data_IF_874239962995
#
_entry.id   IF_874239962995
#
_cell.length_a   1.000
_cell.length_b   1.000
_cell.length_c   1.000
_cell.angle_alpha   90.00
_cell.angle_beta   90.00
_cell.angle_gamma   90.00
#
_symmetry.space_group_name_H-M   'P 1'
#
loop_
_entity.id
_entity.type
_entity.pdbx_description
1 polymer ?
#
# COMPACT_ATOMS: atom_id res chain seq x y z
N UNK A 1 2.91 -7.07 21.87
CA UNK A 1 2.39 -6.50 22.86
C UNK A 1 2.71 -5.44 23.24
N UNK A 2 1.91 -4.67 24.58
CA UNK A 2 1.76 -3.20 24.45
C UNK A 2 1.68 -2.80 25.77
N UNK A 3 1.88 -1.86 25.95
CA UNK A 3 2.02 -1.19 27.21
C UNK A 3 3.20 -1.12 27.97
N UNK A 4 2.59 -1.80 29.68
CA UNK A 4 3.40 -1.91 30.76
C UNK A 4 4.10 -3.29 30.25
N UNK A 5 3.49 -4.18 29.49
CA UNK A 5 4.12 -5.60 29.04
C UNK A 5 5.00 -5.78 28.36
N UNK A 6 5.08 -4.94 27.37
CA UNK A 6 6.09 -4.28 26.47
C UNK A 6 7.19 -4.07 27.15
N UNK A 7 7.37 -3.21 27.90
CA UNK A 7 8.38 -2.38 29.16
C UNK A 7 8.86 -3.62 29.99
N UNK A 8 7.96 -4.36 30.43
CA UNK A 8 8.96 -5.35 31.22
C UNK A 8 9.30 -6.29 30.41
N UNK A 9 8.51 -6.94 29.48
CA UNK A 9 9.30 -7.83 28.77
C UNK A 9 10.95 -7.76 27.90
N UNK A 10 10.83 -6.35 27.52
CA UNK A 10 12.30 -5.64 26.87
C UNK A 10 13.05 -5.48 28.01
N UNK A 11 12.86 -5.18 29.21
CA UNK A 11 13.74 -4.99 30.42
C UNK A 11 14.00 -6.19 30.86
N UNK A 12 13.30 -7.17 30.98
CA UNK A 12 13.49 -8.75 31.24
C UNK A 12 14.52 -9.44 30.54
N UNK A 13 14.29 -9.42 29.34
CA UNK A 13 15.49 -9.54 28.22
C UNK A 13 16.96 -9.16 28.15
N UNK A 14 16.67 -7.67 28.87
CA UNK A 14 17.88 -7.17 28.66
C UNK A 14 18.98 -7.28 30.13
N UNK A 15 17.76 -7.90 31.19
CA UNK A 15 18.43 -8.16 32.37
C UNK A 15 18.97 -9.51 31.75
N UNK A 16 18.32 -10.38 31.54
CA UNK A 16 18.92 -11.68 31.17
C UNK A 16 19.91 -12.07 30.10
N UNK A 17 20.51 -10.44 29.59
CA UNK A 17 21.72 -10.46 28.87
C UNK A 17 21.34 -10.62 27.31
N UNK A 18 20.18 -10.65 27.26
CA UNK A 18 19.38 -11.04 25.80
C UNK A 18 19.95 -9.59 24.65
N UNK A 19 20.44 -9.54 23.95
CA UNK A 19 20.63 -8.35 22.66
C UNK A 19 19.56 -7.96 21.77
N UNK A 20 18.30 -7.38 22.03
CA UNK A 20 17.22 -7.13 20.75
C UNK A 20 18.04 -6.37 19.45
N UNK A 21 18.56 -6.95 18.41
CA UNK A 21 18.46 -6.41 17.43
C UNK A 21 17.92 -5.80 16.75
N UNK A 22 17.01 -6.54 16.12
CA UNK A 22 15.59 -6.40 15.51
C UNK A 22 14.61 -6.24 16.15
N UNK A 23 13.10 -5.61 16.15
CA UNK A 23 11.87 -5.39 16.71
C UNK A 23 10.85 -5.17 15.31
N UNK A 24 10.20 -6.29 15.18
CA UNK A 24 9.06 -6.54 14.34
C UNK A 24 7.80 -5.74 14.89
N UNK A 25 6.74 -4.33 15.01
CA UNK A 25 5.72 -3.91 15.12
C UNK A 25 4.77 -3.57 14.42
N UNK A 26 3.13 -3.51 15.34
CA UNK A 26 2.38 -3.06 14.54
C UNK A 26 2.93 -1.04 14.52
N UNK A 27 1.82 -0.40 13.27
CA UNK A 27 1.95 0.83 13.02
C UNK A 27 1.56 1.80 14.68
N UNK A 28 0.83 1.19 15.56
CA UNK A 28 0.22 2.04 16.61
C UNK A 28 1.18 1.34 17.80
N UNK A 29 2.07 0.70 17.69
CA UNK A 29 2.54 -0.60 18.78
C UNK A 29 3.29 0.30 19.69
N UNK A 30 3.23 0.40 20.81
CA UNK A 30 4.75 0.53 21.89
C UNK A 30 5.95 0.08 22.16
N UNK A 31 5.62 -1.18 21.73
CA UNK A 31 7.28 -2.11 21.85
C UNK A 31 8.25 -1.15 21.53
N UNK A 32 7.90 -0.40 20.48
CA UNK A 32 9.06 0.36 19.59
C UNK A 32 9.48 1.40 20.64
N UNK A 33 9.02 1.89 21.94
CA UNK A 33 9.09 2.61 22.76
C UNK A 33 10.43 1.78 24.29
N UNK A 34 9.57 0.68 24.23
CA UNK A 34 10.39 -0.24 25.15
C UNK A 34 11.64 -0.58 24.75
N UNK A 35 11.39 -1.07 23.40
CA UNK A 35 13.03 -1.40 22.79
C UNK A 35 14.14 -0.42 22.99
N UNK A 36 13.75 1.11 22.59
CA UNK A 36 14.48 2.01 22.51
C UNK A 36 14.99 2.42 23.87
N UNK A 37 14.27 2.07 25.13
CA UNK A 37 14.40 2.47 26.42
C UNK A 37 15.68 1.29 26.86
N UNK A 38 15.32 -0.34 26.42
CA UNK A 38 16.19 -1.24 27.22
C UNK A 38 17.46 -1.62 26.27
N UNK A 39 16.81 -1.73 24.92
CA UNK A 39 18.00 -2.14 23.89
C UNK A 39 18.59 -1.15 22.70
N UNK A 40 19.17 -0.17 23.07
CA UNK A 40 18.94 1.66 22.22
C UNK A 40 19.63 0.99 20.86
N UNK A 41 20.42 0.23 20.93
CA UNK A 41 21.27 0.02 19.40
C UNK A 41 20.52 -1.05 18.28
N UNK A 42 18.89 -1.39 19.25
CA UNK A 42 17.49 -2.38 18.49
C UNK A 42 17.29 -1.42 16.88
N UNK A 43 17.14 -1.82 16.52
CA UNK A 43 15.97 -1.89 15.23
C UNK A 43 14.95 -1.50 15.32
N UNK A 44 13.82 -0.73 15.01
CA UNK A 44 12.65 -0.54 14.99
C UNK A 44 11.66 -0.72 13.60
N UNK A 45 11.00 -1.60 12.99
CA UNK A 45 10.83 -1.81 11.71
C UNK A 45 8.99 -2.26 12.18
N UNK A 46 8.43 -2.11 11.15
CA UNK A 46 6.88 -2.36 11.26
C UNK A 46 6.60 -3.89 10.20
N UNK A 47 5.96 -4.62 10.83
CA UNK A 47 5.21 -5.67 10.57
C UNK A 47 5.13 -5.71 9.07
N UNK A 48 5.53 -6.16 8.14
CA UNK A 48 4.62 -5.99 6.69
C UNK A 48 3.73 -6.91 7.05
N UNK A 49 3.10 -7.75 6.94
CA UNK A 49 1.82 -8.19 7.40
C UNK A 49 0.99 -7.34 8.25
N UNK A 50 0.93 -6.17 8.99
CA UNK A 50 0.11 -5.75 9.81
C UNK A 50 0.22 -4.40 8.40
N UNK A 51 1.49 -4.13 8.11
CA UNK A 51 0.75 -3.23 7.08
C UNK A 51 0.23 -3.38 6.02
N UNK A 52 0.24 -4.15 5.60
CA UNK A 52 -0.65 -4.88 4.40
C UNK A 52 -2.06 -4.98 4.68
N UNK A 53 -2.40 -5.44 5.75
CA UNK A 53 -3.75 -5.38 6.94
C UNK A 53 -4.19 -4.31 6.98
N UNK A 54 -3.10 -3.43 7.64
CA UNK A 54 -3.62 -1.74 7.55
C UNK A 54 -4.21 -1.22 6.29
N UNK A 55 -3.65 -1.18 5.07
CA UNK A 55 -3.93 -1.10 3.54
C UNK A 55 -4.52 -1.40 3.45
N UNK A 56 -5.34 -2.67 3.55
CA UNK A 56 -7.20 -2.83 3.55
C UNK A 56 -8.34 -2.14 4.23
N UNK A 57 -7.44 -2.44 5.29
CA UNK A 57 -8.59 -1.66 6.50
C UNK A 57 -8.94 0.09 5.95
N UNK A 58 -8.36 0.71 5.51
CA UNK A 58 -7.89 2.09 5.32
C UNK A 58 -8.86 2.18 3.90
N UNK A 59 -8.56 1.67 2.66
CA UNK A 59 -9.23 0.97 1.91
C UNK A 59 -10.73 1.15 2.23
N UNK A 60 -11.20 -0.03 3.13
CA UNK A 60 -12.10 -0.15 3.32
C UNK A 60 -13.21 0.68 3.65
N UNK A 61 -12.64 1.25 4.47
CA UNK A 61 -13.17 2.57 5.64
C UNK A 61 -13.06 3.80 4.44
N UNK A 62 -12.42 4.11 3.54
CA UNK A 62 -12.90 4.77 2.37
C UNK A 62 -13.96 4.57 1.42
N UNK A 63 -14.28 3.19 1.46
CA UNK A 63 -15.14 2.81 0.48
C UNK A 63 -16.39 2.84 1.06
N UNK A 64 -16.47 3.22 2.21
CA UNK A 64 -17.77 3.16 2.99
C UNK A 64 -18.14 5.17 3.05
N UNK A 65 -17.20 5.71 2.79
CA UNK A 65 -17.01 7.63 2.35
C UNK A 65 -17.62 7.66 1.09
N UNK A 66 -18.17 8.95 1.07
CA UNK A 66 -18.79 9.63 -0.02
C UNK A 66 -18.30 11.12 -0.40
N UNK A 67 -17.90 11.81 0.80
CA UNK A 67 -17.37 13.47 0.57
C UNK A 67 -16.46 13.15 1.81
N UNK A 68 -15.18 14.43 2.03
CA UNK A 68 -14.92 14.69 2.93
C UNK A 68 -14.90 15.27 3.64
N UNK A 69 -14.17 15.13 4.94
CA UNK A 69 -14.97 16.34 6.22
C UNK A 69 -13.92 17.63 6.23
N UNK A 70 -14.87 18.41 6.75
CA UNK A 70 -13.82 19.80 6.46
C UNK A 70 -12.73 19.99 7.27
N UNK A 71 -12.34 19.00 8.03
CA UNK A 71 -11.12 18.71 8.46
C UNK A 71 -9.48 18.31 7.25
N UNK A 72 -10.58 17.53 6.78
CA UNK A 72 -9.28 17.33 5.46
C UNK A 72 -9.31 18.12 4.38
N UNK A 73 -10.44 18.93 3.68
CA UNK A 73 -10.58 19.58 2.67
C UNK A 73 -9.73 20.85 3.93
N UNK A 74 -9.22 21.34 4.21
CA UNK A 74 -8.89 22.27 5.15
C UNK A 74 -7.48 21.72 5.35
N UNK A 75 -7.03 20.57 5.59
CA UNK A 75 -5.69 19.76 5.50
C UNK A 75 -5.00 19.83 4.18
N UNK A 76 -5.57 19.64 3.49
CA UNK A 76 -5.17 18.97 1.96
C UNK A 76 -5.63 20.10 1.29
N UNK A 77 -6.30 20.77 0.95
CA UNK A 77 -6.79 21.54 -0.28
C UNK A 77 -5.42 22.08 -0.85
N UNK A 78 -4.62 22.64 -0.61
CA UNK A 78 -2.85 23.38 -0.99
C UNK A 78 -2.50 22.83 -1.88
N UNK A 79 -2.52 20.94 -1.51
CA UNK A 79 -1.68 19.77 -2.40
C UNK A 79 -2.33 19.58 -2.98
N UNK A 80 -3.83 19.28 -2.26
CA UNK A 80 -4.77 18.33 -3.62
C UNK A 80 -6.34 19.09 -3.60
N UNK A 81 -6.01 20.13 -4.01
CA UNK A 81 -7.31 21.03 -4.57
C UNK A 81 -8.32 20.01 -4.87
N UNK A 82 -8.17 19.04 -5.60
CA UNK A 82 -9.40 18.22 -5.68
C UNK A 82 -10.42 17.82 -4.58
N UNK A 83 -9.87 17.34 -3.30
CA UNK A 83 -10.57 16.93 -2.21
C UNK A 83 -11.91 18.43 -1.54
N UNK A 84 -11.66 19.34 -2.70
CA UNK A 84 -12.65 19.97 -2.56
C UNK A 84 -13.98 19.69 -2.90
N UNK A 85 -13.73 19.26 -4.35
CA UNK A 85 -14.56 18.99 -5.28
C UNK A 85 -15.15 17.97 -5.79
N UNK A 86 -14.36 16.75 -5.06
CA UNK A 86 -14.37 15.32 -5.16
C UNK A 86 -15.62 14.80 -4.10
N UNK A 87 -16.72 14.37 -5.36
CA UNK A 87 -17.58 13.38 -3.84
C UNK A 87 -17.84 11.91 -4.90
N UNK A 88 -17.90 10.93 -3.79
CA UNK A 88 -18.77 9.64 -4.74
C UNK A 88 -20.34 10.32 -4.86
N UNK A 89 -20.68 9.74 -6.08
CA UNK A 89 -21.93 9.96 -7.04
C UNK A 89 -22.71 8.59 -6.74
N UNK A 90 -21.87 7.61 -6.41
CA UNK A 90 -22.88 5.82 -6.35
C UNK A 90 -23.63 6.49 -4.67
N UNK A 91 -24.89 5.79 -4.79
CA UNK A 91 -25.60 5.36 -3.87
C UNK A 91 -25.51 4.12 -3.00
N UNK A 92 -24.99 3.31 -3.91
CA UNK A 92 -25.00 1.97 -3.48
C UNK A 92 -23.75 1.59 -4.59
N UNK A 93 -22.53 1.07 -4.14
CA UNK A 93 -21.63 0.33 -4.89
C UNK A 93 -22.15 -0.75 -5.64
N UNK A 94 -21.94 -1.08 -7.56
CA UNK A 94 -22.71 -2.13 -8.10
C UNK A 94 -21.01 -2.49 -8.81
N UNK A 95 -21.47 -3.72 -9.27
CA UNK A 95 -19.74 -3.88 -10.05
C UNK A 95 -19.94 -3.30 -11.33
N UNK A 96 -18.41 -2.61 -11.50
CA UNK A 96 -18.34 -1.74 -12.71
C UNK A 96 -18.52 -0.66 -12.42
N UNK A 97 -19.08 0.06 -10.66
CA UNK A 97 -18.77 1.39 -10.36
C UNK A 97 -18.00 1.98 -10.19
N UNK A 98 -16.75 1.68 -11.15
CA UNK A 98 -15.28 2.83 -10.61
C UNK A 98 -15.05 2.69 -9.10
N UNK A 99 -15.62 2.85 -8.59
CA UNK A 99 -15.54 2.51 -6.67
C UNK A 99 -14.34 1.90 -6.14
N UNK A 100 -14.25 1.59 -4.85
CA UNK A 100 -13.61 1.17 -3.80
C UNK A 100 -14.28 -0.35 -3.88
N UNK A 101 -14.58 -1.19 -4.74
CA UNK A 101 -15.48 -2.14 -5.06
C UNK A 101 -14.60 -3.76 -4.11
N UNK A 102 -15.03 -4.63 -4.15
CA UNK A 102 -14.42 -5.85 -3.58
C UNK A 102 -13.27 -6.60 -4.24
N UNK A 103 -13.32 -6.45 -6.19
CA UNK A 103 -12.04 -6.69 -6.85
C UNK A 103 -10.94 -5.64 -6.71
N UNK A 104 -11.45 -4.31 -6.62
CA UNK A 104 -10.53 -3.21 -6.35
C UNK A 104 -9.83 -3.41 -4.89
N UNK A 105 -10.57 -3.41 -3.71
CA UNK A 105 -9.67 -4.12 -2.72
C UNK A 105 -8.85 -5.28 -2.72
N UNK A 106 -9.46 -6.07 -3.38
CA UNK A 106 -8.99 -7.36 -3.63
C UNK A 106 -7.48 -7.40 -4.28
N UNK A 107 -7.56 -6.72 -5.46
CA UNK A 107 -6.79 -5.88 -6.60
C UNK A 107 -5.55 -5.08 -5.44
N UNK A 108 -6.00 -4.30 -4.83
CA UNK A 108 -5.21 -3.49 -3.83
C UNK A 108 -4.10 -4.37 -2.93
N UNK A 109 -4.68 -4.95 -2.32
CA UNK A 109 -4.39 -6.26 -1.49
C UNK A 109 -2.67 -6.94 -2.09
N UNK A 110 -3.19 -7.13 -2.85
CA UNK A 110 -2.20 -8.51 -4.11
C UNK A 110 -0.82 -6.82 -4.43
N UNK A 111 -1.57 -6.46 -5.03
CA UNK A 111 -0.33 -5.53 -5.31
C UNK A 111 0.64 -4.38 -4.50
N UNK A 112 -0.16 -4.21 -3.24
CA UNK A 112 0.87 -4.00 -2.07
C UNK A 112 1.49 -5.01 -1.36
N UNK A 113 1.05 -6.62 -1.57
CA UNK A 113 2.17 -7.35 -1.31
C UNK A 113 2.69 -7.51 -2.15
N UNK A 114 2.82 -7.10 -2.89
CA UNK A 114 3.79 -7.48 -4.58
C UNK A 114 4.84 -6.18 -4.22
N UNK A 115 4.49 -5.41 -3.72
CA UNK A 115 5.57 -3.97 -3.11
C UNK A 115 6.20 -4.08 -2.62
N UNK A 116 5.51 -5.00 -1.41
CA UNK A 116 6.50 -5.58 0.00
C UNK A 116 7.48 -6.40 -0.47
N UNK A 117 7.31 -7.68 -1.24
CA UNK A 117 8.16 -8.46 -1.18
C UNK A 117 8.76 -8.45 -2.48
N UNK A 118 8.74 -7.64 -3.58
CA UNK A 118 9.65 -7.46 -4.32
C UNK A 118 10.60 -5.93 -3.96
N UNK A 119 10.49 -5.03 -3.22
CA UNK A 119 11.51 -3.88 -3.13
C UNK A 119 12.40 -4.65 -2.02
N UNK A 120 13.71 -3.68 -2.27
CA UNK A 120 14.69 -4.46 -1.45
C UNK A 120 14.98 -3.08 -0.93
N UNK A 121 14.26 -2.29 -0.67
CA UNK A 121 14.40 -0.90 0.17
C UNK A 121 13.17 0.18 0.23
N UNK A 122 13.51 0.96 1.48
CA UNK A 122 12.22 1.67 1.53
C UNK A 122 12.13 3.13 0.27
N UNK A 123 13.29 2.96 -0.10
CA UNK A 123 12.76 4.41 -1.29
C UNK A 123 11.81 3.52 -2.27
N UNK A 124 12.25 2.34 -2.71
CA UNK A 124 11.97 1.97 -3.48
C UNK A 124 10.08 0.90 -3.71
N UNK A 125 10.00 1.04 -2.30
CA UNK A 125 8.83 0.52 -2.02
C UNK A 125 7.99 1.64 -2.29
N UNK A 126 8.42 2.82 -1.57
CA UNK A 126 7.64 4.31 -1.23
C UNK A 126 7.39 4.82 -2.82
N UNK A 127 8.87 4.60 -3.62
CA UNK A 127 8.19 4.53 -5.00
C UNK A 127 6.69 3.80 -6.19
N UNK A 128 7.04 2.58 -5.68
CA UNK A 128 6.26 1.63 -6.13
C UNK A 128 4.45 1.45 -5.24
N UNK A 129 4.55 2.03 -4.16
CA UNK A 129 3.26 2.19 -3.71
C UNK A 129 2.95 3.84 -4.38
N UNK A 130 3.83 4.92 -4.35
CA UNK A 130 3.29 5.84 -5.37
C UNK A 130 2.98 5.60 -6.55
N UNK A 131 3.36 5.19 -7.74
CA UNK A 131 2.59 3.97 -8.78
C UNK A 131 1.50 3.30 -8.67
N UNK A 132 1.80 2.24 -8.01
CA UNK A 132 0.46 2.24 -7.58
C UNK A 132 -0.87 2.98 -7.37
N UNK A 133 -0.77 3.98 -6.59
CA UNK A 133 -2.06 4.72 -5.87
C UNK A 133 -2.11 5.93 -6.76
N UNK A 134 -1.01 6.46 -7.64
CA UNK A 134 -1.16 7.69 -8.97
C UNK A 134 -1.78 6.74 -10.02
N UNK A 135 -1.50 5.78 -10.33
CA UNK A 135 -1.57 5.14 -11.92
C UNK A 135 -2.04 3.74 -11.88
N UNK A 136 -1.21 2.81 -11.69
CA UNK A 136 -1.67 1.45 -12.04
C UNK A 136 -3.38 1.60 -11.14
N UNK A 137 -3.70 2.05 -10.13
CA UNK A 137 -5.04 1.66 -9.87
C UNK A 137 -6.03 2.52 -10.59
N UNK A 138 -5.54 2.94 -12.17
CA UNK A 138 -6.25 3.71 -13.07
C UNK A 138 -6.22 2.91 -14.12
N UNK A 139 -4.98 1.99 -14.17
CA UNK A 139 -5.09 1.76 -15.46
C UNK A 139 -4.32 2.62 -16.23
N UNK A 140 -3.42 3.33 -15.91
CA UNK A 140 -2.46 4.45 -16.54
C UNK A 140 -1.26 3.63 -16.66
N UNK A 141 -0.85 3.36 -17.74
CA UNK A 141 0.46 2.26 -17.75
C UNK A 141 1.30 3.32 -19.31
N UNK A 142 1.18 4.48 -18.83
CA UNK A 142 1.75 5.46 -20.15
C UNK A 142 3.20 6.61 -19.10
N UNK A 143 3.98 6.04 -19.53
CA UNK A 143 5.05 6.86 -18.70
C UNK A 143 6.25 7.89 -19.52
N UNK A 144 5.85 9.18 -19.53
CA UNK A 144 6.36 9.88 -19.89
C UNK A 144 8.68 9.28 -19.98
N UNK A 145 9.53 10.03 -20.66
CA UNK A 145 10.46 9.84 -21.17
C UNK A 145 11.69 9.96 -19.87
N UNK A 146 11.12 9.89 -18.40
CA UNK A 146 11.85 10.12 -17.58
C UNK A 146 11.70 8.63 -17.27
N UNK A 147 12.93 8.27 -16.72
CA UNK A 147 13.08 6.69 -16.57
C UNK A 147 12.61 6.40 -15.08
N UNK A 148 11.88 6.88 -14.72
CA UNK A 148 11.35 6.43 -12.94
C UNK A 148 10.10 5.98 -13.06
N UNK A 149 9.25 5.48 -13.86
CA UNK A 149 7.82 5.39 -14.36
C UNK A 149 7.44 4.03 -14.76
N UNK A 150 7.38 3.04 -14.20
CA UNK A 150 6.82 2.09 -14.24
C UNK A 150 6.38 1.32 -12.86
N UNK A 151 5.09 0.37 -12.78
CA UNK A 151 4.85 -0.50 -11.64
C UNK A 151 6.14 -0.81 -10.47
N UNK A 152 7.10 -1.10 -11.37
CA UNK A 152 7.99 -2.29 -10.00
C UNK A 152 7.39 -2.96 -9.34
N UNK A 153 6.24 -3.35 -9.57
CA UNK A 153 5.88 -4.82 -8.66
C UNK A 153 5.50 -5.91 -9.21
N UNK A 154 5.27 -5.34 -10.77
CA UNK A 154 4.98 -6.94 -11.90
C UNK A 154 5.59 -6.19 -13.28
N UNK A 155 5.33 -7.68 -13.81
CA UNK A 155 6.27 -7.18 -15.49
C UNK A 155 5.25 -6.10 -16.10
N UNK A 156 5.91 -5.52 -17.04
CA UNK A 156 5.38 -4.64 -17.99
C UNK A 156 5.26 -4.85 -19.06
N UNK A 157 4.91 -6.34 -19.81
CA UNK A 157 4.70 -7.32 -21.03
C UNK A 157 4.71 -8.56 -20.16
N UNK A 158 3.51 -8.93 -20.60
CA UNK A 158 2.42 -10.04 -20.39
C UNK A 158 2.32 -10.95 -20.99
N UNK A 159 2.10 -12.30 -21.19
CA UNK A 159 1.65 -13.11 -22.48
C UNK A 159 0.43 -12.53 -23.46
N UNK A 160 0.83 -12.44 -24.33
CA UNK A 160 -0.63 -12.00 -25.49
C UNK A 160 -1.29 -13.25 -25.96
N UNK A 161 -0.93 -14.49 -25.99
CA UNK A 161 -1.23 -15.55 -26.42
C UNK A 161 -1.69 -16.78 -25.43
N UNK A 162 -1.29 -16.35 -23.86
CA UNK A 162 -2.27 -17.26 -22.61
C UNK A 162 -1.26 -18.53 -23.00
N UNK A 163 -0.50 -18.93 -23.60
CA UNK A 163 -0.39 -20.27 -23.73
C UNK A 163 1.53 -20.65 -23.31
N UNK A 164 2.07 -19.24 -23.46
CA UNK A 164 3.32 -18.60 -22.86
C UNK A 164 3.04 -19.70 -20.99
N UNK A 165 4.29 -20.22 -20.73
CA UNK A 165 3.96 -20.76 -18.87
C UNK A 165 4.73 -19.34 -18.21
N UNK A 166 4.09 -19.01 -17.31
CA UNK A 166 4.57 -18.02 -16.36
C UNK A 166 5.55 -17.88 -15.34
N UNK A 167 6.33 -19.19 -15.54
CA UNK A 167 8.38 -19.40 -15.23
C UNK A 167 8.78 -19.27 -16.20
N UNK A 168 8.55 -19.22 -17.35
CA UNK A 168 9.77 -19.48 -18.51
C UNK A 168 9.48 -17.72 -19.44
N UNK A 169 10.64 -18.01 -19.99
CA UNK A 169 11.18 -16.68 -20.66
C UNK A 169 9.77 -16.31 -21.73
N UNK A 170 9.19 -15.37 -21.88
CA UNK A 170 8.03 -14.77 -22.97
C UNK A 170 8.36 -15.45 -24.24
N UNK A 171 7.38 -16.47 -24.90
CA UNK A 171 8.04 -16.86 -25.94
C UNK A 171 6.81 -16.27 -27.14
N UNK A 172 5.82 -15.23 -26.85
CA UNK A 172 5.40 -14.38 -27.62
C UNK A 172 5.66 -12.86 -27.67
N UNK A 173 4.89 -12.46 -28.50
CA UNK A 173 5.02 -10.55 -28.81
C UNK A 173 5.15 -10.31 -27.36
N UNK A 174 4.09 -10.71 -26.77
CA UNK A 174 3.21 -9.92 -25.13
C UNK A 174 2.56 -8.67 -25.67
N UNK A 175 1.87 -8.26 -24.83
CA UNK A 175 0.91 -7.33 -24.61
C UNK A 175 1.24 -6.54 -23.21
N UNK A 176 1.22 -5.36 -23.19
CA UNK A 176 1.12 -4.06 -21.97
C UNK A 176 0.10 -4.71 -21.22
N UNK A 177 1.17 -4.62 -19.71
CA UNK A 177 0.27 -5.12 -18.69
C UNK A 177 -0.96 -4.12 -18.47
N UNK A 178 -2.04 -4.54 -18.28
CA UNK A 178 -3.14 -4.22 -17.56
C UNK A 178 -3.91 -4.47 -16.17
N UNK A 179 -4.65 -3.13 -15.71
CA UNK A 179 -5.22 -3.36 -14.45
C UNK A 179 -6.59 -3.55 -14.75
N UNK A 180 -6.85 -5.02 -14.49
CA UNK A 180 -8.48 -5.56 -14.38
C UNK A 180 -9.31 -4.51 -13.49
N UNK A 181 -8.87 -4.33 -12.37
CA UNK A 181 -10.07 -3.83 -11.24
C UNK A 181 -9.53 -1.80 -11.04
N UNK A 182 -9.97 -1.21 -12.13
CA UNK A 182 -9.94 -0.25 -12.10
C UNK A 182 -10.34 0.90 -11.38
N UNK A 183 -10.08 1.56 -11.19
CA UNK A 183 -10.09 2.44 -9.58
C UNK A 183 -10.35 4.12 -10.73
N UNK A 184 -11.79 4.00 -11.30
CA UNK A 184 -12.60 5.22 -11.86
C UNK A 184 -13.23 6.65 -11.06
N UNK A 185 -13.59 6.46 -9.72
CA UNK A 185 -13.75 7.32 -9.22
C UNK A 185 -12.91 8.35 -8.53
N UNK A 186 -12.88 9.16 -8.80
CA UNK A 186 -12.18 10.61 -8.61
C UNK A 186 -11.94 10.48 -6.87
N UNK A 187 -12.97 10.73 -6.39
CA UNK A 187 -12.97 10.68 -4.99
C UNK A 187 -12.44 9.17 -4.43
N UNK A 188 -12.68 8.17 -4.23
CA UNK A 188 -12.36 7.44 -4.31
C UNK A 188 -10.55 7.08 -4.49
N UNK A 189 -10.04 7.56 -5.21
CA UNK A 189 -8.51 7.42 -5.97
C UNK A 189 -8.41 8.37 -5.31
N UNK A 190 -9.00 9.83 -5.12
CA UNK A 190 -8.44 10.51 -4.16
C UNK A 190 -8.05 10.25 -2.67
N UNK A 191 -8.67 9.17 -2.23
CA UNK A 191 -8.34 8.76 -1.24
C UNK A 191 -7.50 7.44 -0.55
N UNK A 192 -7.19 6.97 -1.94
CA UNK A 192 -6.14 5.92 -2.36
C UNK A 192 -4.83 6.98 -2.03
#
# INVERSE_FOLDING_TARGET
>A
MEGILAEECYKQAADEGCKVEVGWQDGNSSAGKAIRNHHPDGKVYKCGGHVGRAHVIQLNNAAKKKDYSADIKRKYKDRFPLVLSVKCKCERHKAGCGCLSENVLTSACVNHFCCLQQCEDPQEYARCMRALGEYHCRDLHEWGKDAAKSCGFHENIVCSSKECNEDDELQCQGQPSQTKAILGCDFHWMSY
#
